data_IF_455317116150
#
_entry.id   IF_455317116150
#
_cell.length_a   1.000
_cell.length_b   1.000
_cell.length_c   1.000
_cell.angle_alpha   90.00
_cell.angle_beta   90.00
_cell.angle_gamma   90.00
#
_symmetry.space_group_name_H-M   'P 1'
#
loop_
_entity.id
_entity.type
_entity.pdbx_description
1 polymer ?
#
# COMPACT_ATOMS: atom_id res chain seq x y z
N UNK A 1 -7.65 2.32 37.16
CA UNK A 1 -8.23 2.64 35.65
C UNK A 1 -8.34 3.96 35.35
N UNK A 2 -7.71 4.90 34.57
CA UNK A 2 -7.92 6.32 34.42
C UNK A 2 -7.68 6.09 32.90
N UNK A 3 -9.28 6.67 32.84
CA UNK A 3 -9.46 7.17 31.15
C UNK A 3 -8.85 8.39 30.85
N UNK A 4 -8.34 8.68 29.71
CA UNK A 4 -7.62 9.42 29.29
C UNK A 4 -8.08 9.87 28.23
N UNK A 5 -8.85 10.68 28.13
CA UNK A 5 -9.90 11.30 26.69
C UNK A 5 -9.03 12.36 26.32
N UNK A 6 -8.41 12.32 25.14
CA UNK A 6 -7.23 13.14 24.14
C UNK A 6 -8.23 14.48 23.00
N UNK A 7 -8.00 15.28 23.58
CA UNK A 7 -8.47 16.29 22.91
C UNK A 7 -8.62 16.83 21.75
N UNK A 8 -9.53 17.15 20.95
CA UNK A 8 -8.54 17.61 19.60
C UNK A 8 -8.36 19.38 19.54
N UNK A 9 -6.95 19.71 19.35
CA UNK A 9 -6.84 20.79 19.59
C UNK A 9 -7.05 21.42 18.25
N UNK A 10 -7.41 22.54 17.72
CA UNK A 10 -8.18 23.76 17.12
C UNK A 10 -7.26 24.13 16.03
N UNK A 11 -8.40 24.09 14.90
CA UNK A 11 -7.61 24.13 13.20
C UNK A 11 -7.64 25.75 13.28
N UNK A 12 -6.43 26.05 12.44
CA UNK A 12 -6.22 27.80 12.95
C UNK A 12 -6.57 27.87 11.40
N UNK A 13 -7.27 28.93 11.44
CA UNK A 13 -8.21 29.55 10.35
C UNK A 13 -7.41 30.88 10.03
N UNK A 14 -7.09 30.53 8.84
CA UNK A 14 -6.30 31.78 7.63
C UNK A 14 -7.20 32.52 6.99
N UNK A 15 -7.05 33.92 7.31
CA UNK A 15 -7.75 35.27 6.90
C UNK A 15 -8.05 34.41 5.18
N UNK A 16 -9.35 34.99 4.64
CA UNK A 16 -10.15 35.11 3.33
C UNK A 16 -10.27 36.98 3.30
N UNK A 17 -9.40 36.98 2.38
CA UNK A 17 -9.46 38.88 2.13
C UNK A 17 -10.35 38.69 0.83
N UNK A 18 -11.50 39.25 1.27
CA UNK A 18 -12.30 40.01 0.06
C UNK A 18 -11.86 41.29 -0.88
N UNK A 19 -11.12 41.15 -1.73
CA UNK A 19 -11.24 42.83 -2.34
C UNK A 19 -12.03 42.63 -3.64
N UNK A 20 -13.02 43.11 -3.11
CA UNK A 20 -14.24 43.51 -4.26
C UNK A 20 -13.77 44.70 -5.20
N UNK A 21 -13.54 44.58 -6.15
CA UNK A 21 -13.22 45.85 -6.90
C UNK A 21 -14.50 45.48 -8.14
N UNK A 22 -15.11 46.85 -8.38
CA UNK A 22 -16.43 46.85 -9.29
C UNK A 22 -16.38 47.34 -10.82
N UNK A 23 -16.99 47.42 -11.86
CA UNK A 23 -17.45 47.22 -12.89
C UNK A 23 -16.19 47.79 -13.88
N UNK A 24 -17.18 47.16 -15.37
CA UNK A 24 -17.34 47.59 -16.76
C UNK A 24 -15.84 47.60 -17.74
N UNK A 25 -16.30 46.14 -18.39
CA UNK A 25 -16.41 46.12 -19.82
C UNK A 25 -15.59 46.42 -20.55
N UNK A 26 -14.54 45.62 -21.38
CA UNK A 26 -14.26 45.44 -22.82
C UNK A 26 -14.39 44.01 -23.27
N UNK A 27 -15.61 44.06 -24.71
CA UNK A 27 -15.38 42.78 -25.55
C UNK A 27 -13.99 43.04 -25.89
N UNK A 28 -13.70 41.25 -26.32
CA UNK A 28 -12.64 40.59 -27.01
C UNK A 28 -12.38 39.29 -27.06
N UNK A 29 -12.92 38.75 -28.10
CA UNK A 29 -12.79 37.24 -28.32
C UNK A 29 -11.60 36.76 -28.14
N UNK A 30 -10.60 36.57 -26.74
CA UNK A 30 -9.50 35.91 -26.56
C UNK A 30 -9.64 34.56 -26.83
N UNK A 31 -9.04 34.07 -27.86
CA UNK A 31 -8.66 32.17 -27.52
C UNK A 31 -8.23 32.20 -26.57
N UNK A 32 -8.79 31.16 -25.63
CA UNK A 32 -7.78 30.79 -24.51
C UNK A 32 -7.25 29.22 -25.42
N UNK A 33 -6.00 30.25 -25.63
CA UNK A 33 -4.72 29.07 -25.81
C UNK A 33 -3.96 28.98 -24.24
N UNK A 34 -3.90 27.86 -24.35
CA UNK A 34 -2.79 27.55 -23.23
C UNK A 34 -2.97 26.43 -22.25
N UNK A 35 -2.72 25.46 -22.51
CA UNK A 35 -2.24 24.22 -21.93
C UNK A 35 -1.69 24.34 -20.76
N UNK A 36 -2.43 24.49 -19.54
CA UNK A 36 -2.00 24.13 -18.06
C UNK A 36 -1.99 23.15 -17.27
N UNK A 37 -1.42 22.00 -18.02
CA UNK A 37 -1.66 21.01 -17.21
C UNK A 37 -0.52 20.69 -16.15
N UNK A 38 -1.24 21.58 -14.90
CA UNK A 38 -0.32 21.10 -14.04
C UNK A 38 -0.83 19.67 -13.11
N UNK A 39 -0.05 18.75 -13.35
CA UNK A 39 0.37 17.81 -12.86
C UNK A 39 0.98 18.08 -11.68
N UNK A 40 -0.12 17.51 -10.47
CA UNK A 40 0.38 17.76 -9.10
C UNK A 40 1.14 16.28 -8.90
N UNK A 41 2.27 16.49 -8.77
CA UNK A 41 3.07 14.93 -8.63
C UNK A 41 3.45 15.60 -7.08
N UNK A 42 2.81 14.61 -6.12
CA UNK A 42 2.50 14.28 -4.44
C UNK A 42 3.70 13.21 -4.64
N UNK A 43 5.40 13.21 -4.35
CA UNK A 43 6.09 12.21 -3.92
C UNK A 43 5.68 12.12 -2.45
N UNK A 44 5.34 10.88 -2.27
CA UNK A 44 5.61 10.56 -0.96
C UNK A 44 6.77 10.00 -0.14
N UNK A 45 7.61 10.91 0.45
CA UNK A 45 8.92 10.23 0.83
C UNK A 45 8.48 9.07 2.13
N UNK A 46 9.05 8.17 1.88
CA UNK A 46 9.25 6.92 2.51
C UNK A 46 9.60 7.51 3.73
N UNK A 47 8.81 6.68 4.96
CA UNK A 47 9.10 6.77 6.48
C UNK A 47 10.11 6.11 6.52
N UNK A 48 11.00 6.30 7.43
CA UNK A 48 12.76 5.58 7.64
C UNK A 48 12.29 4.33 8.31
N UNK A 49 11.30 3.88 8.81
CA UNK A 49 11.16 2.37 8.91
C UNK A 49 10.23 1.28 8.02
N UNK A 50 10.72 1.78 6.51
CA UNK A 50 9.97 1.61 5.53
C UNK A 50 11.22 0.97 5.16
N UNK A 51 10.70 -0.44 4.48
CA UNK A 51 11.74 -1.28 3.77
C UNK A 51 11.08 -0.98 2.06
N UNK A 52 11.80 -0.25 1.00
CA UNK A 52 11.24 0.10 -0.23
C UNK A 52 12.15 -0.95 -1.36
N UNK A 53 11.29 -1.51 -1.96
CA UNK A 53 11.95 -2.44 -2.64
C UNK A 53 11.18 -2.59 -4.26
N UNK A 54 12.23 -2.48 -5.26
CA UNK A 54 11.91 -3.08 -6.50
C UNK A 54 10.94 -3.96 -6.95
N UNK A 55 10.27 -3.61 -8.18
CA UNK A 55 9.19 -4.57 -8.43
C UNK A 55 9.66 -6.13 -8.85
N UNK A 56 9.19 -7.00 -8.10
CA UNK A 56 10.15 -8.15 -8.44
C UNK A 56 10.82 -9.11 -7.78
N UNK A 57 11.65 -8.35 -6.83
CA UNK A 57 13.01 -8.43 -6.16
C UNK A 57 12.53 -9.94 -5.39
N UNK A 58 13.83 -10.62 -5.67
CA UNK A 58 14.22 -12.09 -4.45
C UNK A 58 14.35 -11.10 -3.62
N UNK A 59 13.79 -11.70 -2.37
CA UNK A 59 13.35 -10.76 -0.77
C UNK A 59 13.53 -12.13 0.50
N UNK A 60 13.84 -12.43 1.71
CA UNK A 60 13.98 -12.98 2.51
C UNK A 60 13.11 -12.03 3.56
N UNK A 61 11.60 -12.63 4.05
CA UNK A 61 11.28 -11.93 5.19
C UNK A 61 11.02 -12.82 6.02
N UNK A 62 10.92 -11.84 7.97
CA UNK A 62 10.48 -12.83 8.75
C UNK A 62 9.39 -12.35 9.57
N UNK A 63 8.27 -13.23 9.63
CA UNK A 63 7.27 -12.52 10.34
C UNK A 63 5.86 -13.86 10.91
N UNK A 64 5.01 -12.95 11.31
CA UNK A 64 3.95 -14.26 11.47
C UNK A 64 2.41 -14.52 10.17
N UNK A 65 2.81 -15.88 10.49
CA UNK A 65 1.91 -16.07 9.12
C UNK A 65 0.29 -16.06 10.17
N UNK A 66 -0.68 -15.46 9.65
CA UNK A 66 -2.03 -15.21 9.77
C UNK A 66 -3.09 -15.31 9.09
N UNK A 67 -4.05 -15.69 8.83
CA UNK A 67 -5.55 -15.17 7.94
C UNK A 67 -6.38 -14.41 7.96
N UNK A 68 -6.62 -13.73 6.75
CA UNK A 68 -7.42 -12.41 7.07
C UNK A 68 -8.59 -12.85 6.38
N UNK A 69 -9.72 -12.79 6.81
CA UNK A 69 -11.06 -12.96 6.43
C UNK A 69 -11.78 -11.75 5.64
N UNK A 70 -12.06 -11.69 4.73
CA UNK A 70 -12.89 -10.12 3.60
C UNK A 70 -13.68 -10.67 2.90
N UNK A 71 -14.54 -9.57 2.50
CA UNK A 71 -15.72 -10.01 1.56
C UNK A 71 -15.57 -9.59 0.28
N UNK A 72 -15.65 -10.16 -0.71
CA UNK A 72 -15.56 -9.93 -1.85
C UNK A 72 -16.47 -8.92 -2.42
N UNK A 73 -15.95 -7.91 -3.37
CA UNK A 73 -17.19 -6.71 -3.48
C UNK A 73 -17.91 -7.03 -4.19
N UNK A 74 -17.63 -8.06 -4.97
CA UNK A 74 -18.67 -7.87 -6.36
C UNK A 74 -19.59 -9.56 -5.97
N UNK A 75 -19.21 -10.40 -5.43
CA UNK A 75 -20.34 -11.86 -4.61
C UNK A 75 -21.01 -11.31 -3.73
N UNK A 76 -20.22 -11.12 -3.01
CA UNK A 76 -20.18 -10.52 -1.60
C UNK A 76 -19.84 -12.14 -0.36
N UNK A 77 -19.25 -12.71 -1.05
CA UNK A 77 -19.34 -13.91 -0.32
C UNK A 77 -17.28 -14.01 0.43
N UNK A 78 -17.84 -14.43 1.50
CA UNK A 78 -16.77 -14.56 2.31
C UNK A 78 -15.47 -14.95 1.61
N UNK A 79 -14.10 -14.44 1.80
CA UNK A 79 -13.01 -16.07 1.66
C UNK A 79 -11.84 -15.12 2.80
N UNK A 80 -10.97 -16.22 3.03
CA UNK A 80 -9.29 -15.94 3.68
C UNK A 80 -8.65 -16.24 2.86
N UNK A 81 -7.55 -15.66 3.07
CA UNK A 81 -6.21 -15.93 2.32
C UNK A 81 -4.59 -15.79 3.44
N UNK A 82 -3.68 -16.30 3.59
CA UNK A 82 -2.72 -15.99 4.30
C UNK A 82 -2.30 -14.60 3.79
N UNK A 83 -1.29 -14.43 5.17
CA UNK A 83 -0.76 -13.01 4.73
C UNK A 83 0.65 -13.38 6.13
N UNK A 84 1.83 -12.88 5.74
CA UNK A 84 2.96 -12.57 6.49
C UNK A 84 2.68 -11.17 6.86
N UNK A 85 2.31 -11.55 8.27
CA UNK A 85 2.42 -9.88 9.12
C UNK A 85 3.90 -9.80 9.54
N UNK A 86 4.65 -9.04 8.99
CA UNK A 86 5.99 -8.27 9.12
C UNK A 86 6.36 -7.67 10.19
N UNK A 87 7.10 -7.43 11.15
CA UNK A 87 7.84 -6.50 11.76
C UNK A 87 7.89 -5.03 11.67
N UNK A 88 8.49 -5.00 10.22
CA UNK A 88 8.62 -3.75 9.49
C UNK A 88 7.74 -3.53 8.35
N UNK A 89 7.30 -2.35 8.11
CA UNK A 89 6.53 -2.17 6.78
C UNK A 89 7.22 -2.24 5.56
N UNK A 90 6.59 -2.62 4.57
CA UNK A 90 6.98 -3.23 3.06
C UNK A 90 6.21 -2.08 2.30
N UNK A 91 6.90 -1.88 0.98
CA UNK A 91 6.23 -0.92 -0.04
C UNK A 91 7.39 -1.15 -1.29
N UNK A 92 6.71 -0.60 -2.47
CA UNK A 92 7.28 -1.24 -3.57
C UNK A 92 7.77 0.10 -4.33
N UNK A 93 8.85 0.65 -4.53
CA UNK A 93 9.37 1.88 -5.61
C UNK A 93 8.55 2.48 -6.54
N UNK A 94 8.39 3.75 -6.06
CA UNK A 94 7.68 4.32 -7.16
C UNK A 94 8.03 4.12 -8.48
N UNK A 95 8.06 3.94 -9.77
CA UNK A 95 8.03 4.25 -10.80
C UNK A 95 7.47 5.73 -11.37
N UNK A 96 8.66 6.61 -11.63
CA UNK A 96 8.16 7.84 -12.18
C UNK A 96 7.92 7.56 -13.80
N UNK A 97 6.49 8.13 -13.40
CA UNK A 97 5.71 8.38 -14.68
C UNK A 97 6.05 8.14 -15.73
N UNK A 98 7.05 8.53 -16.48
CA UNK A 98 7.40 8.99 -17.78
C UNK A 98 7.47 8.78 -19.07
N UNK A 99 6.12 7.69 -19.20
CA UNK A 99 5.58 7.71 -20.23
C UNK A 99 6.43 6.47 -21.24
N UNK A 100 7.64 6.07 -20.22
CA UNK A 100 8.28 4.53 -20.72
C UNK A 100 7.98 3.75 -19.47
N UNK A 101 7.54 2.18 -19.23
CA UNK A 101 7.50 1.53 -18.37
C UNK A 101 6.15 0.95 -17.86
N UNK A 102 5.93 0.12 -17.04
CA UNK A 102 4.92 -0.28 -15.98
C UNK A 102 4.58 0.46 -15.07
N UNK A 103 3.38 1.18 -15.37
CA UNK A 103 2.88 2.09 -14.09
C UNK A 103 2.70 1.48 -13.04
N UNK A 104 3.08 1.30 -11.68
CA UNK A 104 2.52 0.74 -10.00
C UNK A 104 1.75 1.52 -9.46
N UNK A 105 0.29 1.08 -9.47
CA UNK A 105 -0.28 1.08 -9.18
C UNK A 105 -0.41 2.21 -7.20
N UNK A 106 -0.74 3.06 -6.87
CA UNK A 106 -0.28 3.86 -5.49
C UNK A 106 -0.91 2.77 -4.24
N UNK A 107 -1.63 1.61 -4.09
CA UNK A 107 -1.81 0.45 -3.29
C UNK A 107 -0.36 -0.03 -2.71
N UNK A 108 0.26 -0.03 -3.98
CA UNK A 108 2.07 -1.04 -4.17
C UNK A 108 2.24 0.05 -3.62
N UNK A 109 2.82 1.42 -3.21
CA UNK A 109 3.85 2.25 -2.54
C UNK A 109 3.43 2.76 -1.61
N UNK A 110 2.45 2.02 -1.29
CA UNK A 110 1.54 2.65 0.07
C UNK A 110 2.32 1.56 1.46
N UNK A 111 3.09 2.06 2.14
CA UNK A 111 3.68 1.00 3.10
C UNK A 111 2.82 0.01 4.05
N UNK A 112 2.85 -1.55 4.00
CA UNK A 112 2.28 -2.89 4.38
C UNK A 112 2.53 -3.14 5.43
N UNK A 113 1.83 -3.89 6.51
CA UNK A 113 2.72 -4.75 7.66
C UNK A 113 2.33 -6.29 7.32
N UNK A 114 1.33 -5.96 6.35
CA UNK A 114 0.48 -7.63 6.24
C UNK A 114 0.80 -8.02 4.56
N UNK A 115 1.52 -8.74 4.42
CA UNK A 115 2.10 -8.94 3.02
C UNK A 115 1.12 -10.31 2.12
N UNK A 116 0.10 -10.15 1.79
CA UNK A 116 -0.54 -11.21 1.00
C UNK A 116 0.29 -12.21 0.34
N UNK A 117 0.40 -13.44 0.92
CA UNK A 117 0.94 -14.94 0.25
C UNK A 117 0.23 -15.41 -0.79
N UNK A 118 0.97 -15.10 -2.14
CA UNK A 118 0.26 -16.08 -3.04
C UNK A 118 0.56 -17.61 -3.12
N UNK A 119 -0.59 -18.12 -3.49
CA UNK A 119 -0.68 -19.34 -2.72
C UNK A 119 -0.68 -20.08 -4.06
N UNK A 120 0.29 -21.38 -4.16
CA UNK A 120 0.55 -22.63 -5.14
C UNK A 120 -0.81 -23.13 -6.06
N UNK A 121 -1.87 -23.51 -5.08
CA UNK A 121 -2.91 -24.07 -5.44
C UNK A 121 -4.37 -23.36 -4.85
N UNK A 122 -4.50 -22.30 -5.78
CA UNK A 122 -5.67 -21.53 -5.22
C UNK A 122 -7.10 -22.53 -4.79
N UNK A 123 -7.52 -23.99 -5.30
CA UNK A 123 -8.28 -24.41 -4.28
C UNK A 123 -8.15 -25.24 -3.13
N UNK A 124 -6.46 -25.31 -2.74
CA UNK A 124 -6.14 -25.01 -1.61
C UNK A 124 -5.33 -24.81 -0.25
N UNK A 125 -5.25 -23.15 -1.00
CA UNK A 125 -5.11 -21.90 0.09
C UNK A 125 -4.78 -22.14 1.23
N UNK A 126 -5.48 -22.37 1.96
CA UNK A 126 -5.98 -22.13 3.65
C UNK A 126 -4.47 -23.35 4.59
N UNK A 127 -5.17 -24.56 3.53
CA UNK A 127 -4.39 -25.90 4.00
C UNK A 127 -2.64 -25.67 4.07
N UNK A 128 -2.72 -25.14 2.94
CA UNK A 128 -0.64 -24.83 2.77
C UNK A 128 -0.32 -24.47 3.78
N UNK A 129 -1.21 -22.84 4.44
CA UNK A 129 0.04 -22.85 5.19
C UNK A 129 -0.88 -22.94 6.45
N UNK A 130 -1.80 -23.83 6.82
CA UNK A 130 -2.48 -23.88 8.31
C UNK A 130 -1.34 -24.70 9.46
N UNK A 131 -0.36 -25.45 8.64
CA UNK A 131 0.55 -26.06 9.76
C UNK A 131 1.61 -24.46 10.50
N UNK A 132 1.58 -23.42 9.55
CA UNK A 132 2.73 -22.52 9.76
C UNK A 132 1.86 -20.87 10.82
N UNK A 133 0.79 -21.28 10.69
CA UNK A 133 -0.61 -20.40 11.59
C UNK A 133 -0.16 -19.74 13.18
N UNK A 134 -0.26 -18.85 12.76
CA UNK A 134 0.27 -17.86 14.23
C UNK A 134 2.07 -18.27 14.59
N UNK A 135 2.51 -19.21 14.11
CA UNK A 135 3.95 -19.19 13.87
C UNK A 135 5.21 -18.03 13.22
N UNK A 136 5.87 -17.94 14.04
CA UNK A 136 6.98 -16.52 13.38
C UNK A 136 8.07 -17.25 12.32
N UNK A 137 8.28 -17.19 11.12
CA UNK A 137 8.45 -18.25 9.97
C UNK A 137 9.55 -16.93 8.90
N UNK A 138 10.72 -17.78 8.94
CA UNK A 138 11.65 -16.99 7.26
C UNK A 138 10.83 -17.50 6.11
N UNK A 139 10.28 -16.44 5.35
CA UNK A 139 9.95 -17.09 3.85
C UNK A 139 10.77 -16.21 2.91
N UNK A 140 10.90 -16.92 1.82
CA UNK A 140 12.04 -16.88 1.02
C UNK A 140 11.21 -16.26 -0.31
N UNK A 141 11.03 -15.52 -1.23
CA UNK A 141 9.99 -15.26 -2.98
C UNK A 141 10.27 -13.99 -3.14
N UNK A 142 9.57 -13.69 -4.21
CA UNK A 142 9.64 -12.68 -4.66
C UNK A 142 8.16 -11.51 -4.34
N UNK A 143 8.74 -10.22 -4.13
CA UNK A 143 7.58 -9.36 -3.72
C UNK A 143 7.10 -8.82 -5.26
N UNK A 144 5.86 -8.84 -5.56
CA UNK A 144 5.21 -8.01 -6.94
C UNK A 144 4.09 -7.05 -6.84
N UNK A 145 4.30 -6.17 -7.55
CA UNK A 145 3.00 -5.22 -7.55
C UNK A 145 1.62 -5.68 -7.81
N UNK A 146 0.54 -5.45 -7.36
CA UNK A 146 -1.07 -6.21 -8.17
C UNK A 146 -1.62 -4.74 -8.30
N UNK A 147 -2.78 -5.16 -9.77
CA UNK A 147 -3.62 -4.16 -9.78
C UNK A 147 -4.57 -3.82 -8.42
N UNK A 148 -4.58 -2.95 -7.40
CA UNK A 148 -5.49 -2.26 -6.70
C UNK A 148 -5.35 -2.88 -5.04
N UNK A 149 -4.98 -4.12 -5.24
CA UNK A 149 -4.59 -4.34 -3.71
C UNK A 149 -3.06 -4.47 -2.97
N UNK A 150 -2.22 -3.66 -3.39
CA UNK A 150 -1.13 -3.21 -2.71
C UNK A 150 -0.11 -5.03 -3.40
N UNK A 151 1.20 -5.16 -2.13
CA UNK A 151 2.11 -5.71 -2.98
C UNK A 151 1.66 -6.73 -2.71
N UNK A 152 2.52 -8.18 -3.03
CA UNK A 152 1.69 -9.64 -2.61
C UNK A 152 2.99 -10.36 -2.71
N UNK A 153 2.99 -11.29 -2.22
CA UNK A 153 4.44 -12.38 -1.58
C UNK A 153 4.32 -13.39 -2.46
N UNK A 154 5.09 -13.44 -3.66
CA UNK A 154 5.35 -15.31 -4.49
C UNK A 154 5.91 -16.11 -3.49
N UNK A 155 5.55 -16.67 -2.92
CA UNK A 155 6.69 -17.67 -1.41
C UNK A 155 7.21 -18.63 -2.46
N UNK A 156 8.01 -18.96 -2.40
CA UNK A 156 9.05 -19.74 -2.87
C UNK A 156 9.39 -21.33 -1.54
N UNK A 157 9.74 -20.26 -0.64
CA UNK A 157 10.33 -21.74 0.71
C UNK A 157 9.39 -21.00 1.84
N UNK A 158 9.47 -21.82 2.94
CA UNK A 158 8.69 -21.46 4.05
C UNK A 158 9.80 -22.47 4.81
N UNK A 159 10.40 -21.86 6.42
CA UNK A 159 10.93 -22.60 7.37
C UNK A 159 10.78 -21.74 8.53
N UNK A 160 10.63 -22.66 9.72
CA UNK A 160 10.29 -22.75 10.85
C UNK A 160 11.55 -22.25 11.47
N UNK A 161 11.88 -21.32 12.38
CA UNK A 161 13.04 -21.44 13.56
C UNK A 161 13.86 -22.36 13.91
N UNK A 162 14.34 -22.94 13.67
CA UNK A 162 15.48 -24.34 14.20
C UNK A 162 15.36 -23.93 15.33
N UNK A 163 14.69 -24.58 16.89
CA UNK A 163 14.51 -24.78 17.99
C UNK A 163 16.22 -25.51 18.12
N UNK A 164 17.35 -24.25 18.64
CA UNK A 164 18.44 -25.14 19.16
C UNK A 164 18.26 -25.98 20.34
N UNK A 165 18.49 -27.29 20.23
CA UNK A 165 17.87 -28.30 21.44
C UNK A 165 19.12 -28.31 22.21
#
# INVERSE_FOLDING_TARGET
MRRTVVSWGKISASSLVISVSVLCGFSSSGHASGDNDTTLTIKYSAPNYTTTLDDGSDITLKGTIEFVETRDKHSGNYYKYAVLKTDTPYRLKEVENTGEGDYIDDSNVTPTMFLPITEHDPKNSISEFTSYLGQYVTLTGKIKSTSHNGPVLEYQSITLPQKDN
#
